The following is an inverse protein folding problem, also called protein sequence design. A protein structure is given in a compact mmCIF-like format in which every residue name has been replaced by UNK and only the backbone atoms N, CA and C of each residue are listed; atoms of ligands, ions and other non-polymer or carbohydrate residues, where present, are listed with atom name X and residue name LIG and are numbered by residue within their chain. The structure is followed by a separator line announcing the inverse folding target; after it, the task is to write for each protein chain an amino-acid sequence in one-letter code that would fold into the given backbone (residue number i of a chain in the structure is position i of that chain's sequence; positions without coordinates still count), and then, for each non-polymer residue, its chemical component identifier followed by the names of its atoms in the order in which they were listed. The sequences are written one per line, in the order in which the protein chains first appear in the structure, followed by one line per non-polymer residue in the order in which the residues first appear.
data_IF_863470368841
#
_entry.id   IF_863470368841
#
_cell.length_a   1.000
_cell.length_b   1.000
_cell.length_c   1.000
_cell.angle_alpha   90.00
_cell.angle_beta   90.00
_cell.angle_gamma   90.00
#
_symmetry.space_group_name_H-M   'P 1'
#
loop_
_entity.id
_entity.type
_entity.pdbx_description
1 polymer ?
#
# COMPACT_ATOMS: atom_id res chain seq x y z
N UNK A 1 36.07 -35.02 65.53
CA UNK A 1 36.70 -36.28 65.07
C UNK A 1 38.36 -36.30 64.66
N UNK A 2 39.02 -36.98 65.58
CA UNK A 2 40.35 -36.71 65.39
C UNK A 2 41.35 -35.30 65.38
N UNK A 3 42.06 -34.74 66.68
CA UNK A 3 42.99 -35.36 67.71
C UNK A 3 44.35 -35.97 66.84
N UNK A 4 45.16 -34.87 67.57
CA UNK A 4 46.44 -35.47 67.78
C UNK A 4 47.23 -34.93 66.34
N UNK A 5 48.09 -33.68 66.52
CA UNK A 5 49.31 -33.84 66.21
C UNK A 5 50.22 -32.51 66.78
N UNK A 6 49.69 -32.99 68.18
CA UNK A 6 50.77 -31.84 69.38
C UNK A 6 51.77 -32.74 69.54
N UNK A 7 52.62 -32.89 68.31
CA UNK A 7 54.10 -33.53 68.64
C UNK A 7 55.17 -32.45 68.58
N UNK A 8 55.46 -31.78 69.35
CA UNK A 8 57.08 -31.00 69.92
C UNK A 8 57.98 -31.16 68.79
N UNK A 9 58.07 -30.73 67.70
CA UNK A 9 58.66 -29.91 67.20
C UNK A 9 58.39 -28.63 67.87
N UNK A 10 59.75 -29.00 68.90
CA UNK A 10 60.08 -27.87 70.27
C UNK A 10 60.77 -26.76 68.86
N UNK A 11 60.25 -25.73 68.17
CA UNK A 11 60.42 -25.18 67.47
C UNK A 11 61.92 -24.13 68.01
N UNK A 12 62.98 -24.95 68.41
CA UNK A 12 64.31 -24.68 68.97
C UNK A 12 64.60 -23.34 68.26
N UNK A 13 63.61 -22.37 69.01
CA UNK A 13 63.87 -20.56 68.35
C UNK A 13 65.71 -20.83 68.39
N UNK A 14 66.35 -21.26 67.46
CA UNK A 14 67.71 -20.95 67.60
C UNK A 14 67.70 -19.22 67.41
N UNK A 15 67.74 -19.31 68.39
CA UNK A 15 68.28 -17.33 68.91
C UNK A 15 70.10 -17.48 69.06
N UNK A 16 70.27 -16.27 69.13
CA UNK A 16 71.68 -16.29 68.71
C UNK A 16 72.17 -16.86 70.14
N UNK A 17 71.99 -16.76 71.28
CA UNK A 17 72.27 -17.05 72.40
C UNK A 17 72.72 -18.66 72.56
N UNK A 18 71.00 -19.20 72.61
CA UNK A 18 71.58 -20.86 72.08
C UNK A 18 72.41 -21.35 71.17
N UNK A 19 72.33 -21.26 69.95
CA UNK A 19 73.27 -21.19 68.97
C UNK A 19 75.20 -21.22 69.30
N UNK A 20 75.17 -19.89 70.08
CA UNK A 20 76.51 -19.59 70.84
C UNK A 20 77.24 -20.44 71.77
N UNK A 21 75.76 -20.84 72.71
CA UNK A 21 75.97 -21.61 73.66
C UNK A 21 76.20 -23.26 73.47
N UNK A 22 75.26 -23.42 72.49
CA UNK A 22 75.91 -25.21 72.02
C UNK A 22 77.11 -25.44 71.25
N UNK A 23 77.56 -24.06 70.90
CA UNK A 23 78.92 -23.98 70.09
C UNK A 23 79.83 -24.26 71.36
N UNK A 24 80.11 -23.16 72.29
CA UNK A 24 80.64 -23.18 73.25
C UNK A 24 80.45 -24.80 74.50
N UNK A 25 79.86 -25.76 74.05
CA UNK A 25 79.37 -26.87 74.68
C UNK A 25 80.22 -28.01 73.76
N UNK A 26 80.01 -27.54 72.58
CA UNK A 26 80.51 -28.48 71.40
C UNK A 26 82.26 -28.27 71.68
N UNK A 27 82.77 -26.83 71.80
CA UNK A 27 84.22 -26.54 71.77
C UNK A 27 84.61 -27.54 73.02
N UNK A 28 83.90 -27.07 74.55
CA UNK A 28 84.26 -28.12 75.92
C UNK A 28 84.68 -29.50 75.67
N UNK A 29 83.87 -30.13 75.07
CA UNK A 29 83.46 -31.86 74.55
C UNK A 29 84.53 -32.35 73.79
N UNK A 30 85.01 -31.58 72.69
CA UNK A 30 86.29 -31.45 71.92
C UNK A 30 87.25 -31.49 72.68
N UNK A 31 87.48 -30.24 73.55
CA UNK A 31 88.33 -29.79 74.23
C UNK A 31 88.69 -30.87 75.22
N UNK A 32 87.70 -31.43 76.16
CA UNK A 32 88.19 -33.11 76.85
C UNK A 32 88.23 -34.10 75.92
N UNK A 33 87.88 -34.56 74.90
CA UNK A 33 88.41 -35.80 74.37
C UNK A 33 89.63 -35.62 74.31
N UNK A 34 90.30 -37.19 74.99
CA UNK A 34 91.47 -37.74 75.16
C UNK A 34 91.75 -38.54 73.66
N UNK A 35 93.07 -38.54 73.13
CA UNK A 35 93.48 -39.53 72.12
C UNK A 35 93.79 -40.74 72.57
N UNK A 36 92.71 -41.50 72.45
CA UNK A 36 93.33 -43.17 72.37
C UNK A 36 94.01 -43.68 71.24
N UNK A 37 95.27 -44.13 71.79
CA UNK A 37 96.18 -44.88 70.86
C UNK A 37 95.56 -45.81 70.52
N UNK A 38 95.04 -46.29 69.29
CA UNK A 38 94.44 -47.60 68.30
C UNK A 38 93.00 -48.20 68.69
N UNK A 39 92.07 -47.33 68.23
CA UNK A 39 90.88 -47.17 68.00
C UNK A 39 90.75 -47.16 66.56
N UNK A 40 89.82 -48.14 65.81
CA UNK A 40 89.25 -47.78 64.73
C UNK A 40 87.99 -47.10 64.34
N UNK A 41 88.80 -45.64 64.88
CA UNK A 41 88.12 -44.44 64.52
C UNK A 41 88.97 -43.09 63.20
N UNK A 42 87.74 -42.31 63.07
CA UNK A 42 88.38 -41.57 61.95
C UNK A 42 89.33 -40.27 62.74
N UNK A 43 90.32 -40.36 62.57
CA UNK A 43 91.75 -39.66 63.01
C UNK A 43 91.28 -37.97 62.45
N UNK A 44 90.71 -37.89 63.61
CA UNK A 44 90.51 -35.99 63.50
C UNK A 44 91.59 -34.90 64.11
N UNK A 45 91.94 -34.30 63.68
CA UNK A 45 93.14 -32.90 64.08
C UNK A 45 92.28 -31.80 64.97
N UNK A 46 92.35 -32.24 66.25
CA UNK A 46 91.89 -31.35 66.97
C UNK A 46 92.04 -29.75 67.30
N UNK A 47 93.02 -29.46 66.47
CA UNK A 47 93.32 -27.74 66.21
C UNK A 47 92.62 -27.48 65.15
N UNK A 48 92.09 -28.52 63.87
CA UNK A 48 91.67 -28.05 63.25
C UNK A 48 90.21 -28.03 62.74
N UNK A 49 89.14 -29.00 64.23
CA UNK A 49 88.00 -28.84 64.59
C UNK A 49 87.77 -27.71 65.31
N UNK A 50 88.84 -27.43 66.60
CA UNK A 50 88.74 -25.88 67.11
C UNK A 50 88.59 -24.78 66.76
N UNK A 51 89.11 -24.73 65.55
CA UNK A 51 89.41 -23.15 64.41
C UNK A 51 88.52 -23.41 63.85
N UNK A 52 87.77 -24.73 63.21
CA UNK A 52 86.55 -24.67 63.06
C UNK A 52 85.27 -24.23 63.62
N UNK A 53 85.22 -24.62 64.49
CA UNK A 53 84.54 -24.22 65.48
C UNK A 53 84.79 -22.63 65.83
N UNK A 54 85.60 -22.28 66.14
CA UNK A 54 85.86 -20.65 65.84
C UNK A 54 85.52 -19.95 64.89
N UNK A 55 85.53 -20.25 63.75
CA UNK A 55 85.39 -19.38 62.44
C UNK A 55 83.87 -19.12 62.73
N UNK A 56 82.89 -20.59 62.96
CA UNK A 56 81.33 -20.77 63.05
C UNK A 56 81.27 -19.92 63.98
N UNK A 57 81.74 -20.06 65.30
CA UNK A 57 81.17 -19.24 66.51
C UNK A 57 81.14 -17.49 65.90
N UNK A 58 81.86 -17.09 65.17
CA UNK A 58 82.15 -15.83 64.62
C UNK A 58 81.34 -15.21 63.78
N UNK A 59 80.95 -16.19 62.84
CA UNK A 59 79.94 -16.12 61.83
C UNK A 59 78.77 -16.29 61.72
N UNK A 60 78.50 -17.69 62.72
CA UNK A 60 76.91 -17.63 62.85
C UNK A 60 75.77 -16.43 63.23
N UNK A 61 76.17 -16.15 64.11
CA UNK A 61 75.63 -15.14 65.03
C UNK A 61 75.40 -13.90 63.67
N UNK A 62 76.01 -13.48 63.02
CA UNK A 62 75.87 -12.35 61.93
C UNK A 62 74.94 -12.91 61.00
N UNK A 63 74.87 -14.35 61.01
CA UNK A 63 73.91 -14.73 59.70
C UNK A 63 73.01 -14.80 60.12
N UNK A 64 72.58 -15.25 61.25
CA UNK A 64 71.13 -15.03 62.06
C UNK A 64 70.61 -14.46 62.37
N UNK A 65 71.52 -12.82 62.63
CA UNK A 65 70.42 -11.71 62.80
C UNK A 65 69.95 -10.95 61.45
N UNK A 66 70.88 -11.18 60.64
CA UNK A 66 70.71 -10.81 59.02
C UNK A 66 69.64 -12.06 58.56
N UNK A 67 69.14 -12.99 58.35
CA UNK A 67 67.98 -13.81 58.44
C UNK A 67 67.00 -13.50 59.58
N UNK A 68 67.26 -13.10 60.56
CA UNK A 68 65.76 -12.47 61.31
C UNK A 68 65.67 -11.00 60.71
N UNK A 69 66.22 -10.29 60.26
CA UNK A 69 65.64 -9.00 59.79
C UNK A 69 65.43 -9.01 58.57
N UNK A 70 65.81 -9.87 57.47
CA UNK A 70 65.15 -10.64 56.44
C UNK A 70 63.80 -10.97 56.71
N UNK A 71 63.53 -12.08 57.49
CA UNK A 71 62.18 -12.82 58.05
C UNK A 71 61.19 -11.18 58.32
N UNK A 72 61.63 -10.20 58.93
CA UNK A 72 61.11 -9.20 59.92
C UNK A 72 60.56 -8.00 58.80
N UNK A 73 61.58 -7.93 57.86
CA UNK A 73 61.55 -7.34 56.41
C UNK A 73 60.19 -7.93 55.43
N UNK A 74 60.27 -9.18 55.15
CA UNK A 74 59.27 -9.80 54.50
C UNK A 74 57.93 -9.69 55.13
N UNK A 75 58.06 -10.43 56.44
CA UNK A 75 56.62 -9.98 56.84
C UNK A 75 55.55 -8.70 56.81
N UNK A 76 56.52 -7.19 57.50
CA UNK A 76 56.50 -6.01 57.21
C UNK A 76 55.98 -5.96 55.52
N UNK A 77 56.64 -6.54 54.63
CA UNK A 77 56.25 -6.46 53.00
C UNK A 77 55.40 -7.16 52.65
N UNK A 78 54.72 -8.43 53.56
CA UNK A 78 54.06 -8.95 53.38
C UNK A 78 52.27 -8.38 53.53
N UNK A 79 52.70 -7.75 55.04
CA UNK A 79 51.12 -6.79 55.52
C UNK A 79 50.95 -6.22 54.76
N UNK A 80 52.38 -5.22 54.18
CA UNK A 80 52.05 -3.90 53.01
C UNK A 80 51.19 -4.34 52.17
N UNK A 81 51.92 -5.57 51.41
CA UNK A 81 50.68 -6.05 49.71
C UNK A 81 50.01 -6.67 50.44
N UNK A 82 49.21 -6.84 51.52
CA UNK A 82 48.02 -7.44 52.11
C UNK A 82 46.99 -5.69 52.28
N UNK A 83 47.22 -5.01 52.78
CA UNK A 83 46.23 -3.90 52.94
C UNK A 83 46.35 -3.32 51.02
N UNK A 84 47.36 -3.37 50.89
CA UNK A 84 47.54 -2.61 49.20
C UNK A 84 46.04 -3.93 48.45
N UNK A 85 46.60 -4.61 48.69
CA UNK A 85 45.63 -4.98 47.95
C UNK A 85 44.19 -5.43 48.47
N UNK A 86 44.06 -5.50 49.84
CA UNK A 86 42.06 -4.82 49.77
C UNK A 86 41.56 -3.62 49.73
N UNK A 87 42.18 -2.80 49.75
CA UNK A 87 42.07 -1.08 48.86
C UNK A 87 41.78 -1.26 47.68
N UNK A 88 42.81 -2.16 46.95
CA UNK A 88 42.56 -2.39 45.49
C UNK A 88 41.53 -2.88 44.94
N UNK A 89 40.93 -4.45 45.89
CA UNK A 89 39.39 -4.92 45.73
C UNK A 89 38.29 -4.39 45.84
N UNK A 90 38.28 -3.60 47.30
CA UNK A 90 37.41 -2.80 47.67
C UNK A 90 36.80 -1.64 46.81
N UNK A 91 38.14 -1.01 46.07
CA UNK A 91 37.91 0.11 45.00
C UNK A 91 37.32 -0.13 43.83
N UNK A 92 37.77 -1.62 43.45
CA UNK A 92 36.90 -2.18 42.12
C UNK A 92 36.05 -2.69 42.45
N UNK A 93 35.30 -3.55 43.96
CA UNK A 93 34.11 -3.29 43.66
C UNK A 93 33.25 -2.63 43.91
N UNK A 94 33.68 -0.86 44.54
CA UNK A 94 32.85 0.05 44.38
C UNK A 94 32.34 0.54 42.84
N UNK A 95 33.86 0.86 42.09
CA UNK A 95 33.94 0.86 40.82
C UNK A 95 32.62 0.40 39.89
N UNK A 96 32.72 -1.43 40.17
CA UNK A 96 31.97 -1.94 39.45
C UNK A 96 30.53 -2.38 40.77
N UNK A 97 30.33 -2.07 41.14
CA UNK A 97 28.43 -1.44 41.82
C UNK A 97 27.90 -0.33 41.23
N UNK A 98 29.20 0.61 40.86
CA UNK A 98 29.06 1.85 40.26
C UNK A 98 28.24 1.78 39.20
N UNK A 99 29.00 1.08 38.17
CA UNK A 99 29.09 0.75 36.64
C UNK A 99 28.13 0.01 36.39
N UNK A 100 27.29 -0.76 37.21
CA UNK A 100 26.40 -1.55 37.22
C UNK A 100 25.43 -0.95 37.12
N UNK A 101 24.90 -0.25 38.51
CA UNK A 101 23.74 0.65 38.99
C UNK A 101 24.02 1.79 37.78
N UNK A 102 24.78 2.48 36.99
CA UNK A 102 24.54 3.32 35.74
C UNK A 102 24.10 2.23 34.42
N UNK A 103 24.56 1.15 34.21
CA UNK A 103 24.05 0.47 33.51
C UNK A 103 22.38 -0.07 33.31
N UNK A 104 22.01 -0.52 34.85
CA UNK A 104 20.51 -0.76 35.36
C UNK A 104 19.54 0.60 34.54
N UNK A 105 20.07 1.73 35.21
CA UNK A 105 19.67 2.89 35.53
C UNK A 105 19.33 3.18 33.81
N UNK A 106 20.29 3.26 32.93
CA UNK A 106 20.17 3.49 31.64
C UNK A 106 19.55 2.02 30.98
N UNK A 107 19.62 0.75 31.35
CA UNK A 107 18.46 -0.06 30.58
C UNK A 107 17.68 0.13 31.01
N UNK A 108 16.85 0.43 31.93
CA UNK A 108 15.19 0.86 32.56
C UNK A 108 14.81 1.67 31.86
N UNK A 109 15.51 2.96 31.57
CA UNK A 109 15.33 4.20 31.09
C UNK A 109 15.01 4.19 29.71
N UNK A 110 16.13 3.53 28.95
CA UNK A 110 15.82 3.27 27.51
C UNK A 110 14.50 2.37 27.28
N UNK A 111 14.01 1.13 28.18
CA UNK A 111 13.17 0.20 28.01
C UNK A 111 12.39 1.03 28.50
N UNK A 112 11.90 2.05 29.03
CA UNK A 112 10.50 3.15 29.47
C UNK A 112 10.44 4.08 27.97
N UNK A 113 11.38 4.47 27.67
CA UNK A 113 11.46 5.39 26.69
C UNK A 113 10.81 4.71 25.26
N UNK A 114 11.45 3.57 24.78
CA UNK A 114 10.93 2.71 24.00
C UNK A 114 9.56 1.93 24.09
N UNK A 115 9.60 1.41 25.04
CA UNK A 115 7.98 1.24 25.50
C UNK A 115 6.64 2.45 25.21
N UNK A 116 6.75 3.45 25.77
CA UNK A 116 6.29 4.66 25.35
C UNK A 116 6.17 4.78 23.84
N UNK A 117 7.46 4.66 23.43
CA UNK A 117 7.69 5.49 21.65
C UNK A 117 7.01 4.53 20.95
N UNK A 118 6.57 3.27 21.28
CA UNK A 118 6.50 1.64 20.46
C UNK A 118 4.98 2.03 21.07
N UNK A 119 4.22 2.99 22.15
CA UNK A 119 2.76 2.72 22.19
C UNK A 119 2.52 3.44 21.61
N UNK A 120 2.89 4.61 21.11
CA UNK A 120 2.68 6.19 20.69
C UNK A 120 2.99 6.09 18.99
N UNK A 121 3.32 5.46 18.82
CA UNK A 121 3.88 4.80 16.52
C UNK A 121 2.74 4.27 17.02
N UNK A 122 1.85 2.80 17.85
CA UNK A 122 0.95 1.64 17.81
C UNK A 122 -0.40 2.62 17.24
N UNK A 123 -0.76 3.38 18.52
CA UNK A 123 -1.63 4.15 18.49
C UNK A 123 -1.92 5.43 17.57
N UNK A 124 -0.69 5.95 17.00
CA UNK A 124 -0.88 6.57 15.55
C UNK A 124 -0.95 5.75 14.21
N UNK A 125 -0.43 4.48 14.41
CA UNK A 125 -0.79 3.49 13.15
C UNK A 125 -2.29 3.08 13.24
N UNK A 126 -2.86 2.51 14.11
CA UNK A 126 -4.07 2.62 14.49
C UNK A 126 -5.03 3.26 13.62
N UNK A 127 -4.71 4.72 14.11
CA UNK A 127 -5.87 6.19 13.59
C UNK A 127 -5.45 6.63 12.07
N UNK A 128 -4.60 5.90 11.72
CA UNK A 128 -3.88 6.26 9.98
C UNK A 128 -5.32 4.93 9.90
N UNK A 129 -4.72 3.69 9.95
CA UNK A 129 -6.02 2.61 9.21
C UNK A 129 -7.10 2.90 9.47
N UNK A 130 -7.61 3.44 10.80
CA UNK A 130 -9.17 3.71 11.23
C UNK A 130 -9.42 4.88 9.79
N UNK A 131 -8.53 6.00 9.93
CA UNK A 131 -9.08 6.85 8.82
C UNK A 131 -8.79 6.44 7.61
N UNK A 132 -7.96 5.88 6.92
CA UNK A 132 -7.84 5.01 5.25
C UNK A 132 -8.78 4.10 5.12
N UNK A 133 -9.88 3.53 6.64
CA UNK A 133 -10.41 2.77 6.35
C UNK A 133 -11.55 3.47 6.20
N UNK A 134 -12.01 4.73 7.05
CA UNK A 134 -13.16 5.09 6.96
C UNK A 134 -13.39 5.74 5.40
N UNK A 135 -12.39 6.90 5.23
CA UNK A 135 -12.09 6.87 3.55
C UNK A 135 -12.62 5.98 2.33
N UNK A 136 -11.73 4.96 2.37
CA UNK A 136 -12.27 4.25 1.28
C UNK A 136 -13.78 3.35 1.45
N UNK A 137 -14.05 3.12 2.93
CA UNK A 137 -15.68 3.26 2.52
C UNK A 137 -16.50 3.87 1.76
N UNK A 138 -16.05 5.34 2.40
CA UNK A 138 -16.86 6.70 1.93
C UNK A 138 -16.56 6.62 0.36
N UNK A 139 -15.41 6.17 0.28
CA UNK A 139 -15.54 5.78 -1.45
C UNK A 139 -15.78 5.11 -2.47
N UNK A 140 -16.07 4.09 -1.33
CA UNK A 140 -16.49 2.74 -2.31
C UNK A 140 -18.11 3.03 -2.51
N UNK A 141 -18.56 4.01 -1.31
CA UNK A 141 -19.84 3.75 -1.24
C UNK A 141 -20.44 4.67 -1.83
N UNK A 142 -19.66 6.25 -2.53
CA UNK A 142 -20.08 6.89 -3.60
C UNK A 142 -19.58 6.41 -4.87
N UNK A 143 -19.12 5.30 -5.35
CA UNK A 143 -18.47 4.92 -6.42
C UNK A 143 -19.88 3.88 -6.39
N UNK A 144 -20.63 3.30 -5.54
CA UNK A 144 -21.57 2.10 -5.19
C UNK A 144 -23.21 3.40 -5.87
N UNK A 145 -23.07 4.00 -5.10
CA UNK A 145 -23.83 5.19 -5.59
C UNK A 145 -24.23 5.31 -6.83
N UNK A 146 -23.13 5.92 -7.60
CA UNK A 146 -23.05 6.20 -9.29
C UNK A 146 -23.37 5.63 -10.07
N UNK A 147 -23.14 4.15 -9.48
CA UNK A 147 -23.58 3.05 -10.70
C UNK A 147 -24.32 2.59 -10.46
N UNK A 148 -25.31 2.50 -9.30
CA UNK A 148 -26.17 2.49 -9.28
C UNK A 148 -27.16 3.66 -10.00
N UNK A 149 -27.04 5.01 -9.84
CA UNK A 149 -27.46 5.70 -10.41
C UNK A 149 -27.24 5.68 -12.13
N UNK A 150 -26.09 5.61 -12.51
CA UNK A 150 -25.98 5.33 -13.74
C UNK A 150 -26.34 4.24 -14.45
N UNK A 151 -26.86 3.13 -13.99
CA UNK A 151 -27.29 1.58 -14.21
C UNK A 151 -29.18 2.27 -14.57
N UNK A 152 -29.48 2.82 -13.50
CA UNK A 152 -31.05 3.09 -13.48
C UNK A 152 -31.21 4.13 -14.63
N UNK A 153 -30.19 5.17 -14.96
CA UNK A 153 -30.31 5.84 -16.16
C UNK A 153 -30.41 5.11 -17.36
N UNK A 154 -29.32 4.22 -17.94
CA UNK A 154 -29.70 3.21 -18.55
C UNK A 154 -30.54 2.43 -18.85
N UNK A 155 -31.73 1.83 -17.64
CA UNK A 155 -32.28 1.49 -17.95
C UNK A 155 -33.64 2.03 -18.30
N UNK A 156 -33.71 3.10 -17.77
CA UNK A 156 -34.96 4.43 -18.20
C UNK A 156 -34.89 4.62 -19.77
N UNK A 157 -33.74 4.54 -20.23
CA UNK A 157 -33.18 5.24 -21.35
C UNK A 157 -33.32 4.11 -22.58
N UNK A 158 -33.39 2.75 -22.12
CA UNK A 158 -33.35 1.53 -23.01
C UNK A 158 -35.23 1.46 -22.78
N UNK A 159 -36.10 1.81 -22.07
CA UNK A 159 -37.32 1.57 -21.66
C UNK A 159 -37.96 2.47 -22.90
N UNK A 160 -37.58 3.46 -22.37
CA UNK A 160 -38.08 5.07 -23.67
C UNK A 160 -37.53 4.54 -25.05
N UNK A 161 -36.37 3.65 -25.41
CA UNK A 161 -36.65 3.25 -26.86
C UNK A 161 -37.45 2.74 -27.09
N UNK A 162 -37.62 1.59 -26.38
CA UNK A 162 -38.56 0.14 -26.58
C UNK A 162 -40.11 0.77 -26.72
N UNK A 163 -40.39 1.34 -25.78
CA UNK A 163 -41.70 1.94 -25.92
C UNK A 163 -41.93 2.86 -27.49
N UNK A 164 -40.67 4.38 -27.63
CA UNK A 164 -40.81 5.34 -28.56
C UNK A 164 -40.75 4.22 -29.91
N UNK A 165 -40.12 3.22 -30.32
CA UNK A 165 -40.02 2.48 -31.43
C UNK A 165 -41.27 1.75 -31.35
N UNK A 166 -41.97 0.96 -30.57
CA UNK A 166 -43.16 0.49 -30.84
C UNK A 166 -44.76 1.51 -31.23
N UNK A 167 -43.99 2.37 -30.84
CA UNK A 167 -45.02 3.76 -31.37
C UNK A 167 -44.56 4.48 -32.41
N UNK A 168 -43.59 4.33 -32.88
CA UNK A 168 -43.24 4.67 -34.03
C UNK A 168 -44.09 3.19 -35.36
N UNK A 169 -43.92 2.01 -34.76
CA UNK A 169 -44.29 0.87 -35.57
C UNK A 169 -46.05 1.01 -36.01
N UNK A 170 -46.40 1.13 -34.63
CA UNK A 170 -47.77 1.47 -34.73
C UNK A 170 -48.38 2.97 -35.42
N UNK A 171 -47.42 3.92 -35.29
CA UNK A 171 -47.75 4.70 -36.57
C UNK A 171 -47.72 4.68 -38.09
N UNK A 172 -46.42 4.00 -38.31
CA UNK A 172 -46.45 3.64 -39.72
C UNK A 172 -47.41 2.57 -39.95
N UNK A 173 -48.17 1.71 -39.34
CA UNK A 173 -48.94 0.82 -39.30
C UNK A 173 -50.18 1.60 -39.56
N UNK A 174 -50.91 2.26 -38.79
CA UNK A 174 -51.88 2.71 -38.99
C UNK A 174 -51.85 3.75 -40.01
N UNK A 175 -50.76 4.44 -40.47
CA UNK A 175 -50.81 5.01 -42.10
C UNK A 175 -51.11 4.37 -43.07
N UNK A 176 -50.27 3.24 -43.19
CA UNK A 176 -50.18 2.44 -44.21
C UNK A 176 -51.65 1.73 -44.65
N UNK A 177 -52.79 1.35 -43.17
CA UNK A 177 -53.74 1.26 -43.21
C UNK A 177 -54.93 2.36 -43.98
N UNK A 178 -54.85 3.40 -43.05
CA UNK A 178 -55.29 4.50 -43.80
C UNK A 178 -55.28 4.98 -45.40
N UNK A 179 -53.85 4.69 -45.85
CA UNK A 179 -53.45 4.89 -46.90
C UNK A 179 -54.13 3.94 -47.95
N UNK A 180 -54.06 2.74 -47.68
CA UNK A 180 -55.12 1.92 -47.97
C UNK A 180 -56.74 1.83 -47.84
N UNK A 181 -57.34 2.41 -47.04
CA UNK A 181 -58.55 2.63 -47.11
C UNK A 181 -58.77 3.73 -48.11
N UNK A 182 -57.93 5.05 -47.63
CA UNK A 182 -57.92 6.22 -48.44
C UNK A 182 -58.02 6.08 -50.22
N UNK A 183 -56.77 4.89 -50.44
CA UNK A 183 -56.96 4.49 -52.42
C UNK A 183 -58.32 3.59 -52.56
N UNK A 184 -58.79 2.74 -52.24
CA UNK A 184 -60.04 1.80 -51.96
C UNK A 184 -60.85 3.12 -52.36
N UNK A 185 -61.47 4.00 -51.11
CA UNK A 185 -62.45 4.83 -51.27
C UNK A 185 -62.14 5.87 -52.21
N UNK A 186 -61.41 5.66 -52.80
CA UNK A 186 -60.90 7.28 -53.62
C UNK A 186 -61.48 6.76 -55.31
N UNK A 187 -60.81 5.24 -55.42
CA UNK A 187 -61.37 4.25 -56.43
C UNK A 187 -62.45 3.74 -57.25
N UNK A 188 -63.11 3.96 -55.88
CA UNK A 188 -64.85 3.92 -55.62
C UNK A 188 -65.17 5.03 -55.58
N UNK A 189 -64.95 5.91 -55.30
CA UNK A 189 -65.81 7.40 -55.53
C UNK A 189 -65.33 7.92 -57.05
N UNK A 190 -64.11 7.55 -57.76
CA UNK A 190 -63.51 7.87 -59.27
C UNK A 190 -64.79 6.95 -59.76
N UNK A 191 -64.97 5.52 -59.61
CA UNK A 191 -65.99 4.54 -60.19
C UNK A 191 -67.15 5.31 -60.26
N UNK A 192 -67.46 5.42 -59.06
CA UNK A 192 -69.29 6.08 -59.58
C UNK A 192 -69.46 7.19 -59.98
N UNK A 193 -68.47 8.52 -60.30
CA UNK A 193 -67.82 9.22 -60.85
C UNK A 193 -67.79 9.20 -62.24
N UNK A 194 -67.58 8.41 -62.76
CA UNK A 194 -67.54 8.00 -64.68
C UNK A 194 -68.63 7.16 -64.39
N UNK A 195 -69.34 6.30 -63.84
CA UNK A 195 -70.61 6.04 -64.24
C UNK A 195 -71.91 6.16 -64.09
N UNK A 196 -71.84 7.76 -63.12
CA UNK A 196 -72.16 8.98 -63.43
C UNK A 196 -72.28 9.63 -64.88
N UNK A 197 -71.14 10.27 -64.71
CA UNK A 197 -70.76 10.97 -66.53
C UNK A 197 -70.94 9.26 -67.65
N UNK A 198 -71.43 8.20 -67.36
CA UNK A 198 -71.37 7.78 -68.68
C UNK A 198 -73.42 7.43 -68.76
N UNK A 199 -74.10 7.43 -68.02
CA UNK A 199 -75.36 8.07 -67.73
C UNK A 199 -75.40 9.44 -68.10
N UNK A 200 -74.86 10.54 -67.65
CA UNK A 200 -75.43 11.73 -68.70
C UNK A 200 -74.92 11.46 -69.85
N UNK A 201 -73.74 11.34 -70.42
CA UNK A 201 -73.33 10.94 -71.70
C UNK A 201 -74.40 10.04 -72.54
N UNK A 202 -74.94 9.03 -71.86
CA UNK A 202 -76.14 8.48 -72.99
C UNK A 202 -77.51 9.09 -72.72
N UNK A 203 -77.81 9.88 -72.05
CA UNK A 203 -78.78 10.80 -72.04
C UNK A 203 -78.49 11.69 -72.97
N UNK A 204 -77.28 12.59 -73.30
CA UNK A 204 -77.28 13.74 -73.99
C UNK A 204 -77.32 12.94 -75.79
N UNK A 205 -76.55 11.85 -75.81
CA UNK A 205 -76.50 11.00 -76.83
C UNK A 205 -77.60 10.53 -77.52
N UNK A 206 -78.97 10.06 -76.65
CA UNK A 206 -80.21 9.83 -76.78
C UNK A 206 -80.92 11.18 -77.63
N UNK A 207 -81.01 12.18 -76.83
CA UNK A 207 -81.63 13.39 -77.09
C UNK A 207 -80.97 13.86 -78.14
N UNK A 208 -79.50 13.42 -78.35
CA UNK A 208 -79.27 14.16 -79.81
C UNK A 208 -79.49 13.24 -81.15
N UNK A 209 -80.09 11.97 -80.67
CA UNK A 209 -80.77 10.84 -81.78
C UNK A 209 -81.68 11.31 -82.25
N UNK A 210 -82.44 11.28 -80.85
CA UNK A 210 -83.82 11.76 -80.99
C UNK A 210 -84.34 13.38 -82.14
N UNK A 211 -83.35 14.29 -81.83
CA UNK A 211 -83.07 15.51 -82.18
C UNK A 211 -82.70 15.61 -84.14
N UNK A 212 -81.59 14.44 -84.04
CA UNK A 212 -81.41 14.26 -85.46
C UNK A 212 -82.84 13.02 -86.31
N UNK A 213 -83.57 12.37 -85.60
CA UNK A 213 -84.70 11.77 -86.29
C UNK A 213 -85.71 13.22 -86.45
N UNK A 214 -86.12 14.07 -85.93
CA UNK A 214 -86.50 14.95 -86.20
C UNK A 214 -86.66 16.09 -86.93
N UNK A 215 -84.92 16.29 -87.37
CA UNK A 215 -84.26 16.75 -88.35
C UNK A 215 -84.51 16.31 -89.70
N UNK A 216 -84.33 14.68 -90.07
CA UNK A 216 -84.35 13.65 -90.67
C UNK A 216 -86.25 13.25 -91.35
N UNK A 217 -86.74 13.61 -90.51
CA UNK A 217 -88.60 13.65 -90.74
C UNK A 217 -89.01 14.88 -91.35
N UNK A 218 -88.35 15.84 -91.15
CA UNK A 218 -88.40 17.48 -91.73
C UNK A 218 -87.73 17.46 -93.07
N UNK A 219 -86.88 16.85 -93.19
CA UNK A 219 -86.13 17.05 -94.32
C UNK A 219 -86.62 15.81 -95.24
N UNK A 220 -87.64 15.02 -95.08
CA UNK A 220 -88.25 13.78 -95.46
C UNK A 220 -89.79 14.78 -95.78
N UNK A 221 -90.03 15.68 -94.90
CA UNK A 221 -91.26 16.74 -95.40
C UNK A 221 -91.17 17.72 -96.03
N UNK A 222 -89.75 18.15 -96.53
CA UNK A 222 -89.43 19.18 -97.31
C UNK A 222 -89.15 18.69 -98.70
N UNK A 223 -88.86 17.33 -98.97
CA UNK A 223 -88.81 16.64 -100.09
C UNK A 223 -90.05 16.46 -100.51
N UNK A 224 -91.13 16.58 -100.14
CA UNK A 224 -92.90 16.73 -100.19
C UNK A 224 -93.51 18.09 -100.61
N UNK A 225 -93.13 19.22 -100.55
CA UNK A 225 -93.13 20.42 -100.51
C UNK A 225 -92.47 21.32 -101.38
N UNK A 226 -92.13 21.62 -102.28
CA UNK A 226 -91.90 22.75 -103.22
C UNK A 226 -90.31 23.04 -103.51
N UNK A 227 -89.74 22.36 -104.73
CA UNK A 227 -90.23 22.95 -106.16
C UNK A 227 -90.18 25.41 -106.47
N UNK A 228 -89.34 25.65 -106.21
CA UNK A 228 -89.32 27.32 -106.97
C UNK A 228 -88.97 28.33 -106.45
N UNK A 229 -88.07 28.84 -106.26
CA UNK A 229 -88.49 30.37 -107.12
C UNK A 229 -86.94 31.00 -106.67
N UNK A 230 -86.72 31.46 -108.08
CA UNK A 230 -85.25 32.31 -108.16
C UNK A 230 -84.98 33.55 -107.32
N UNK A 231 -84.01 33.94 -107.11
CA UNK A 231 -83.90 35.91 -106.95
C UNK A 231 -82.77 36.37 -106.18
N UNK A 232 -81.66 36.70 -107.76
CA UNK A 232 -80.48 37.21 -107.71
C UNK A 232 -79.86 37.92 -106.30
N UNK A 233 -78.90 37.66 -106.84
CA UNK A 233 -77.45 38.55 -106.26
C UNK A 233 -77.19 39.84 -105.85
N UNK A 234 -77.11 40.91 -105.41
CA UNK A 234 -75.95 41.72 -105.02
C UNK A 234 -75.23 41.74 -104.52
N UNK A 235 -74.18 42.04 -104.80
CA UNK A 235 -72.36 42.80 -104.27
C UNK A 235 -72.35 43.79 -103.44
N UNK A 236 -71.39 44.24 -103.20
CA UNK A 236 -70.21 45.25 -102.31
C UNK A 236 -69.91 45.12 -101.00
N UNK A 237 -69.37 45.34 -99.52
CA UNK A 237 -67.75 45.36 -100.52
C UNK A 237 -67.50 45.98 -98.85
N UNK A 238 -65.79 45.62 -98.97
CA UNK A 238 -65.16 45.64 -97.76
C UNK A 238 -64.87 47.12 -97.08
N UNK A 239 -64.95 47.42 -95.97
CA UNK A 239 -63.18 48.72 -95.38
C UNK A 239 -63.58 48.03 -93.67
N UNK A 240 -62.48 48.19 -93.50
CA UNK A 240 -61.52 48.61 -92.74
C UNK A 240 -62.04 49.25 -91.28
N UNK A 241 -61.15 49.58 -90.19
CA UNK A 241 -59.67 49.21 -90.16
C UNK A 241 -59.16 49.80 -88.31
N UNK A 242 -58.16 49.51 -88.22
CA UNK A 242 -57.29 50.78 -86.94
C UNK A 242 -57.50 50.11 -85.81
N UNK A 243 -57.02 48.77 -85.02
CA UNK A 243 -55.24 49.67 -84.31
C UNK A 243 -55.33 50.02 -83.25
N UNK A 244 -54.74 49.95 -82.00
CA UNK A 244 -53.55 48.81 -82.16
C UNK A 244 -53.15 48.85 -80.27
N UNK A 245 -52.20 48.46 -80.02
CA UNK A 245 -51.57 48.50 -79.16
C UNK A 245 -51.37 49.45 -77.40
N UNK A 246 -51.02 48.53 -76.30
CA UNK A 246 -49.96 48.19 -76.25
C UNK A 246 -49.62 47.96 -75.02
N UNK A 247 -48.68 46.74 -74.77
CA UNK A 247 -48.19 46.06 -73.90
C UNK A 247 -47.38 46.54 -72.59
N UNK A 248 -47.97 46.40 -71.41
CA UNK A 248 -46.91 46.60 -70.13
C UNK A 248 -46.92 45.79 -68.94
N UNK A 249 -46.36 45.99 -67.97
CA UNK A 249 -45.68 44.66 -67.96
C UNK A 249 -45.64 44.09 -66.17
N UNK A 250 -45.08 42.89 -66.25
CA UNK A 250 -44.56 42.24 -65.07
C UNK A 250 -44.37 43.51 -63.22
N UNK A 251 -45.35 42.99 -62.72
CA UNK A 251 -44.83 43.56 -61.53
C UNK A 251 -44.66 42.61 -60.17
N UNK A 252 -43.13 42.51 -59.76
CA UNK A 252 -42.92 41.65 -58.35
C UNK A 252 -44.18 41.85 -57.39
N UNK A 253 -44.40 40.52 -56.44
CA UNK A 253 -43.87 40.51 -54.77
C UNK A 253 -43.66 38.95 -54.45
N UNK A 254 -42.59 38.54 -53.85
CA UNK A 254 -43.02 38.39 -52.55
C UNK A 254 -43.72 38.55 -51.24
N UNK A 255 -43.84 37.20 -50.80
CA UNK A 255 -43.94 37.43 -49.20
C UNK A 255 -43.24 35.90 -49.15
#
# INVERSE_FOLDING_TARGET
MSEHMDDATENLVLDEATAISLLDHLKAVVTEASSLPLVAKSVVNKEQVLELLEQIREALPREMVTANTLITDANATLERAEAESQEILKDAQLQAEETLQQAEAQANQLKTDTQAQTEEQLSQAQAEVENKLADANRQAEQILADAKAQAERLVSAEEVLRVATERAHEVVRRAEHQADVLTVQANEYARAEMESLVNAAQKVAAAASAGMATIDDRLEQYDEQGAYDEGEAEDYENVADYSDDDVSPFGSRAF
#
